data_IF_276513652661
#
_entry.id   IF_276513652661
#
_cell.length_a   1.000
_cell.length_b   1.000
_cell.length_c   1.000
_cell.angle_alpha   90.00
_cell.angle_beta   90.00
_cell.angle_gamma   90.00
#
_symmetry.space_group_name_H-M   'P 1'
#
loop_
_entity.id
_entity.type
_entity.pdbx_description
1 polymer ?
#
# COMPACT_ATOMS: atom_id res chain seq x y z
N UNK A 1 34.57 -45.94 -29.53
CA UNK A 1 33.75 -44.78 -29.51
C UNK A 1 34.26 -44.02 -30.11
N UNK A 2 33.32 -43.49 -31.68
CA UNK A 2 34.33 -42.60 -32.22
C UNK A 2 33.82 -40.95 -31.63
N UNK A 3 34.79 -40.09 -31.46
CA UNK A 3 34.39 -38.94 -30.43
C UNK A 3 32.87 -38.01 -30.90
N UNK A 4 32.78 -38.19 -32.23
CA UNK A 4 31.81 -37.87 -32.79
C UNK A 4 30.54 -38.32 -32.21
N UNK A 5 30.49 -39.72 -31.79
CA UNK A 5 29.16 -40.26 -30.84
C UNK A 5 29.39 -40.12 -29.65
N UNK A 6 30.28 -39.46 -29.13
CA UNK A 6 29.83 -38.60 -27.78
C UNK A 6 29.43 -37.68 -27.56
N UNK A 7 29.98 -36.54 -28.45
CA UNK A 7 29.41 -35.29 -28.72
C UNK A 7 27.69 -35.27 -28.95
N UNK A 8 27.07 -36.21 -29.25
CA UNK A 8 25.81 -36.35 -29.64
C UNK A 8 25.03 -37.18 -29.16
N UNK A 9 25.59 -37.15 -27.36
CA UNK A 9 25.00 -37.85 -26.57
C UNK A 9 23.89 -36.84 -26.04
N UNK A 10 22.28 -37.15 -25.32
CA UNK A 10 21.95 -36.14 -24.65
C UNK A 10 22.93 -36.37 -23.02
N UNK A 11 23.59 -37.09 -22.79
CA UNK A 11 24.19 -36.84 -21.27
C UNK A 11 25.68 -35.44 -21.60
N UNK A 12 26.23 -35.66 -23.05
CA UNK A 12 27.15 -35.39 -23.36
C UNK A 12 26.50 -33.43 -23.35
N UNK A 13 25.25 -33.03 -24.13
CA UNK A 13 24.74 -32.08 -24.43
C UNK A 13 23.91 -31.71 -22.98
N UNK A 14 23.62 -32.57 -21.97
CA UNK A 14 23.24 -32.16 -20.74
C UNK A 14 24.25 -31.69 -20.19
N UNK A 15 25.50 -32.05 -20.33
CA UNK A 15 27.07 -31.69 -19.65
C UNK A 15 27.64 -30.48 -19.69
N UNK A 16 27.42 -30.40 -21.40
CA UNK A 16 28.09 -28.55 -21.93
C UNK A 16 26.93 -27.94 -21.36
N UNK A 17 25.24 -28.31 -21.27
CA UNK A 17 24.88 -26.72 -21.37
C UNK A 17 25.24 -26.43 -19.35
N UNK A 18 25.37 -27.73 -18.55
CA UNK A 18 25.49 -27.68 -17.06
C UNK A 18 27.00 -26.64 -17.13
N UNK A 19 27.81 -26.78 -17.77
CA UNK A 19 29.28 -26.15 -17.91
C UNK A 19 29.09 -25.16 -18.12
N UNK A 20 28.15 -25.33 -19.66
CA UNK A 20 28.14 -23.48 -19.63
C UNK A 20 27.25 -22.60 -18.87
N UNK A 21 26.66 -22.75 -18.38
CA UNK A 21 25.73 -22.34 -16.84
C UNK A 21 26.38 -21.83 -15.90
N UNK A 22 27.14 -22.68 -15.47
CA UNK A 22 28.03 -22.41 -14.66
C UNK A 22 29.07 -21.53 -14.21
N UNK A 23 30.04 -22.19 -15.76
CA UNK A 23 30.58 -20.89 -16.37
C UNK A 23 30.47 -18.97 -16.49
N UNK A 24 28.94 -19.31 -17.03
CA UNK A 24 28.26 -17.62 -17.32
C UNK A 24 28.05 -17.24 -15.86
N UNK A 25 27.54 -18.33 -14.85
CA UNK A 25 27.32 -17.68 -13.09
C UNK A 25 28.47 -16.92 -12.65
N UNK A 26 29.78 -17.88 -12.81
CA UNK A 26 30.84 -17.30 -12.43
C UNK A 26 31.49 -16.14 -13.07
N UNK A 27 31.48 -15.87 -14.55
CA UNK A 27 31.67 -14.99 -15.14
C UNK A 27 31.24 -13.34 -14.45
N UNK A 28 29.47 -13.46 -14.54
CA UNK A 28 28.98 -12.64 -13.65
C UNK A 28 28.79 -12.43 -12.38
N UNK A 29 29.23 -13.30 -11.63
CA UNK A 29 29.59 -13.10 -10.25
C UNK A 29 28.02 -13.53 -9.35
N UNK A 30 27.73 -14.08 -10.24
CA UNK A 30 26.04 -14.18 -9.87
C UNK A 30 25.96 -15.56 -9.08
N UNK A 31 24.85 -15.93 -7.94
CA UNK A 31 24.49 -17.24 -8.03
C UNK A 31 22.94 -17.18 -8.36
N UNK A 32 22.60 -18.49 -8.38
CA UNK A 32 21.57 -18.41 -8.60
C UNK A 32 20.19 -18.12 -7.08
N UNK A 33 20.88 -18.18 -5.97
CA UNK A 33 20.70 -17.97 -4.86
C UNK A 33 20.70 -16.23 -5.16
N UNK A 34 21.18 -15.38 -5.08
CA UNK A 34 21.56 -13.92 -5.32
C UNK A 34 20.58 -13.07 -6.65
N UNK A 35 19.85 -14.05 -7.49
CA UNK A 35 19.48 -13.60 -8.00
C UNK A 35 17.77 -13.79 -7.90
N UNK A 36 17.70 -15.19 -7.40
CA UNK A 36 16.51 -15.15 -6.51
C UNK A 36 15.89 -13.91 -5.49
N UNK A 37 17.22 -13.89 -5.09
CA UNK A 37 17.21 -12.95 -3.85
C UNK A 37 16.90 -11.38 -4.44
N UNK A 38 17.24 -10.92 -5.22
CA UNK A 38 17.44 -10.24 -5.80
C UNK A 38 16.36 -9.60 -6.47
N UNK A 39 15.28 -10.87 -7.38
CA UNK A 39 14.27 -10.69 -7.77
C UNK A 39 13.05 -10.48 -6.98
N UNK A 40 12.89 -11.28 -5.72
CA UNK A 40 12.29 -10.94 -4.23
C UNK A 40 12.50 -9.67 -3.90
N UNK A 41 13.43 -9.17 -3.55
CA UNK A 41 13.66 -7.58 -3.20
C UNK A 41 13.10 -6.87 -4.16
N UNK A 42 13.04 -6.98 -5.54
CA UNK A 42 12.59 -6.35 -6.47
C UNK A 42 11.31 -5.99 -6.18
N UNK A 43 10.26 -7.28 -6.42
CA UNK A 43 9.06 -7.69 -6.41
C UNK A 43 8.66 -7.03 -5.02
N UNK A 44 9.19 -7.26 -3.52
CA UNK A 44 8.68 -6.62 -2.47
C UNK A 44 9.33 -5.15 -2.38
N UNK A 45 9.79 -4.39 -3.24
CA UNK A 45 10.04 -3.39 -3.64
C UNK A 45 8.55 -2.85 -3.95
N UNK A 46 8.37 -3.35 -5.66
CA UNK A 46 7.16 -2.97 -6.36
C UNK A 46 5.77 -3.19 -5.07
N UNK A 47 5.90 -4.21 -4.77
CA UNK A 47 4.24 -4.50 -3.12
C UNK A 47 4.25 -3.22 -2.63
N UNK A 48 5.28 -2.73 -2.06
CA UNK A 48 5.64 -1.70 -1.43
C UNK A 48 4.87 -0.65 -1.67
N UNK A 49 5.70 0.34 -3.23
CA UNK A 49 4.77 1.28 -4.08
C UNK A 49 3.36 1.26 -4.18
N UNK A 50 3.14 -0.47 -4.78
CA UNK A 50 1.44 -0.44 -5.31
C UNK A 50 0.72 -0.15 -3.34
N UNK A 51 0.84 -0.46 -2.71
CA UNK A 51 0.70 -0.78 -1.16
C UNK A 51 0.64 1.11 -0.89
N UNK A 52 1.76 1.78 -0.97
CA UNK A 52 1.91 3.29 -1.32
C UNK A 52 1.12 3.87 -1.70
N UNK A 53 0.84 3.67 -2.72
CA UNK A 53 -0.38 4.60 -3.81
C UNK A 53 -1.78 4.42 -3.42
N UNK A 54 -2.43 3.03 -2.51
CA UNK A 54 -3.54 2.62 -2.15
C UNK A 54 -3.51 3.65 -0.87
N UNK A 55 -2.47 3.37 0.07
CA UNK A 55 -2.78 4.60 1.21
C UNK A 55 -2.73 5.66 0.93
N UNK A 56 -1.89 6.28 -0.25
CA UNK A 56 -1.84 7.92 -0.42
C UNK A 56 -3.64 8.17 -0.96
N UNK A 57 -4.36 7.27 -1.86
CA UNK A 57 -5.43 7.20 -2.23
C UNK A 57 -6.63 7.34 -0.91
N UNK A 58 -6.40 6.66 0.22
CA UNK A 58 -6.77 6.55 1.27
C UNK A 58 -6.63 8.07 1.86
N UNK A 59 -5.86 8.32 1.89
CA UNK A 59 -5.45 10.05 2.60
C UNK A 59 -5.79 10.73 1.80
N UNK A 60 -6.13 10.80 0.69
CA UNK A 60 -6.42 12.04 -0.81
C UNK A 60 -8.10 11.80 -0.21
N UNK A 61 -8.72 10.42 -0.23
CA UNK A 61 -9.89 10.90 -0.22
C UNK A 61 -10.30 11.25 1.39
N UNK A 62 -9.76 11.18 2.20
CA UNK A 62 -10.24 11.07 3.97
C UNK A 62 -9.55 13.08 3.95
N UNK A 63 -8.31 13.46 3.27
CA UNK A 63 -8.79 14.97 3.63
C UNK A 63 -9.08 15.47 2.91
N UNK A 64 -10.00 15.43 1.57
CA UNK A 64 -10.95 15.81 0.93
C UNK A 64 -12.30 15.44 1.43
N UNK A 65 -12.46 14.78 2.39
CA UNK A 65 -14.08 14.36 3.38
C UNK A 65 -14.87 14.11 1.74
N UNK A 66 -14.41 13.22 1.16
CA UNK A 66 -14.89 12.20 -0.03
C UNK A 66 -14.87 10.57 0.12
N UNK A 67 -16.40 10.32 -0.13
CA UNK A 67 -16.95 9.22 0.66
C UNK A 67 -15.67 8.11 -0.18
N UNK A 68 -16.03 6.78 0.67
CA UNK A 68 -14.89 6.07 -0.34
C UNK A 68 -15.55 5.17 -1.14
N UNK A 69 -16.82 4.52 -0.68
CA UNK A 69 -17.88 3.32 -1.72
C UNK A 69 -18.82 4.06 -1.92
N UNK A 70 -19.18 3.27 -3.00
CA UNK A 70 -20.15 3.57 -3.73
C UNK A 70 -21.13 2.16 -3.14
N UNK A 71 -22.93 2.38 -3.46
CA UNK A 71 -23.69 1.42 -3.45
C UNK A 71 -23.44 -0.05 -3.11
N UNK A 72 -22.81 -0.28 -4.75
CA UNK A 72 -22.11 -1.72 -5.26
C UNK A 72 -20.57 -1.54 -5.45
N UNK A 73 -20.05 -2.02 -4.62
CA UNK A 73 -18.18 -2.59 -5.14
C UNK A 73 -18.50 -3.44 -6.43
N UNK A 74 -19.38 -4.16 -6.92
CA UNK A 74 -19.17 -5.36 -7.51
C UNK A 74 -18.28 -4.92 -8.84
N UNK A 75 -17.95 -5.87 -9.46
CA UNK A 75 -17.25 -5.93 -10.82
C UNK A 75 -18.31 -5.27 -12.36
N UNK A 76 -19.51 -5.54 -11.67
CA UNK A 76 -20.41 -5.50 -12.51
C UNK A 76 -21.31 -3.96 -12.45
N UNK A 77 -21.11 -3.63 -11.22
CA UNK A 77 -21.20 -1.85 -10.76
C UNK A 77 -20.91 -0.64 -11.73
N UNK A 78 -21.70 -0.10 -12.34
CA UNK A 78 -21.11 1.61 -13.10
C UNK A 78 -20.85 2.00 -12.01
N UNK A 79 -20.88 2.21 -10.65
CA UNK A 79 -20.11 3.45 -9.80
C UNK A 79 -19.79 2.30 -9.13
N UNK A 80 -18.67 2.28 -8.63
CA UNK A 80 -17.86 1.02 -7.57
C UNK A 80 -17.86 2.06 -5.98
N UNK A 81 -17.75 3.23 -6.74
CA UNK A 81 -17.29 3.90 -5.65
C UNK A 81 -16.13 4.66 -5.69
N UNK A 82 -15.51 5.98 -5.16
CA UNK A 82 -14.56 7.00 -5.31
C UNK A 82 -13.33 6.54 -5.18
N UNK A 83 -13.13 5.33 -4.15
CA UNK A 83 -11.78 4.63 -4.15
C UNK A 83 -11.62 3.86 -4.99
N UNK A 84 -12.09 3.13 -5.49
CA UNK A 84 -11.79 2.08 -6.61
C UNK A 84 -11.69 2.79 -7.95
N UNK A 85 -12.51 4.01 -8.22
CA UNK A 85 -12.59 4.49 -9.23
C UNK A 85 -11.13 5.57 -9.24
N UNK A 86 -10.93 6.29 -8.17
CA UNK A 86 -9.67 6.54 -8.16
C UNK A 86 -8.57 5.80 -8.11
N UNK A 87 -8.27 4.69 -7.71
CA UNK A 87 -7.34 3.68 -7.87
C UNK A 87 -7.56 3.06 -9.44
N UNK A 88 -8.47 2.67 -10.20
CA UNK A 88 -8.47 2.22 -11.94
C UNK A 88 -8.24 3.61 -12.71
N UNK A 89 -8.50 4.80 -11.89
CA UNK A 89 -8.05 6.10 -12.67
C UNK A 89 -6.37 6.29 -12.82
N UNK A 90 -5.95 6.18 -11.68
CA UNK A 90 -3.99 5.97 -11.31
C UNK A 90 -3.60 5.05 -11.77
N UNK A 91 -4.29 4.00 -12.25
CA UNK A 91 -3.58 2.49 -12.69
C UNK A 91 -3.63 2.53 -14.47
N UNK A 92 -4.10 3.67 -14.96
CA UNK A 92 -3.81 3.79 -16.00
C UNK A 92 -2.67 4.20 -16.65
N UNK A 93 -2.26 4.90 -15.44
CA UNK A 93 -0.73 5.24 -16.18
C UNK A 93 0.11 4.61 -15.45
N UNK A 94 0.34 3.28 -14.56
CA UNK A 94 1.12 2.71 -13.77
C UNK A 94 0.45 1.19 -13.73
N UNK A 95 1.45 0.76 -15.07
CA UNK A 95 1.32 -0.66 -15.21
C UNK A 95 1.53 -2.00 -13.98
N UNK A 96 2.38 -1.41 -13.24
CA UNK A 96 2.27 -2.36 -11.51
C UNK A 96 1.63 -2.62 -11.05
N UNK A 97 1.11 -1.10 -10.98
CA UNK A 97 -0.51 -0.50 -10.17
C UNK A 97 -1.65 -1.55 -10.52
N UNK A 98 -1.91 -1.39 -11.76
CA UNK A 98 -2.74 -2.28 -12.80
C UNK A 98 -3.05 -3.75 -12.37
N UNK A 99 -1.47 -3.69 -12.48
CA UNK A 99 -0.90 -5.43 -12.12
C UNK A 99 -1.58 -5.76 -10.82
N UNK A 100 -1.19 -5.23 -9.90
CA UNK A 100 -1.44 -5.57 -8.41
C UNK A 100 -2.91 -5.34 -8.17
N UNK A 101 -3.89 -4.44 -9.04
CA UNK A 101 -5.62 -4.42 -9.01
C UNK A 101 -6.22 -5.73 -9.19
N UNK A 102 -5.26 -6.27 -10.42
CA UNK A 102 -5.63 -7.82 -10.97
C UNK A 102 -5.46 -8.96 -9.78
N UNK A 103 -4.35 -9.03 -9.41
CA UNK A 103 -3.92 -9.83 -8.47
C UNK A 103 -4.77 -10.64 -7.37
N UNK A 104 -4.40 -11.63 -6.55
CA UNK A 104 -5.41 -11.98 -5.61
C UNK A 104 -5.43 -11.60 -4.08
N UNK A 105 -4.33 -10.45 -3.98
CA UNK A 105 -3.92 -9.64 -3.00
C UNK A 105 -4.01 -8.36 -3.34
N UNK A 106 -4.78 -7.88 -3.11
CA UNK A 106 -5.45 -6.23 -3.93
C UNK A 106 -5.03 -4.97 -2.82
N UNK A 107 -5.38 -5.39 -1.90
CA UNK A 107 -6.24 -4.79 -0.61
C UNK A 107 -6.99 -3.30 -0.90
N UNK A 108 -8.32 -3.87 -1.67
CA UNK A 108 -9.38 -3.36 -2.13
C UNK A 108 -10.46 -3.26 -1.47
N UNK A 109 -10.38 -4.60 -0.37
CA UNK A 109 -11.87 -5.21 -0.23
C UNK A 109 -12.23 -3.56 0.41
N UNK A 110 -13.72 -3.84 1.26
CA UNK A 110 -14.21 -3.72 2.37
C UNK A 110 -13.59 -3.37 3.64
N UNK A 111 -12.66 -4.54 4.03
CA UNK A 111 -11.95 -4.72 5.61
C UNK A 111 -10.75 -4.07 5.31
N UNK A 112 -10.07 -4.54 3.96
CA UNK A 112 -8.88 -3.65 3.58
C UNK A 112 -9.12 -2.15 3.92
N UNK A 113 -10.16 -1.82 3.26
CA UNK A 113 -10.25 -0.04 3.28
C UNK A 113 -10.14 0.56 4.58
N UNK A 114 -10.95 -0.45 5.33
CA UNK A 114 -10.86 0.35 7.19
C UNK A 114 -10.16 0.32 7.68
N UNK A 115 -9.36 -1.59 7.46
CA UNK A 115 -7.85 -1.25 8.36
C UNK A 115 -6.79 -0.09 8.28
N UNK A 116 -6.55 0.12 6.88
CA UNK A 116 -6.27 0.94 5.92
C UNK A 116 -6.58 2.61 6.99
N UNK A 117 -8.03 2.86 6.39
CA UNK A 117 -7.78 3.63 7.40
C UNK A 117 -7.74 4.19 9.14
N UNK A 118 -8.13 2.98 9.89
CA UNK A 118 -7.60 2.95 11.27
C UNK A 118 -6.17 3.15 11.24
N UNK A 119 -5.33 2.94 10.55
CA UNK A 119 -3.99 2.46 10.36
C UNK A 119 -3.32 3.84 10.53
N UNK A 120 -4.28 4.91 9.57
CA UNK A 120 -3.92 6.42 9.39
C UNK A 120 -4.17 6.84 10.08
N UNK A 121 -5.78 6.88 10.68
CA UNK A 121 -6.03 7.39 11.94
C UNK A 121 -5.17 7.16 13.09
N UNK A 122 -4.88 6.18 13.51
CA UNK A 122 -4.02 6.31 14.29
C UNK A 122 -2.54 6.84 14.56
N UNK A 123 -2.36 6.93 12.90
CA UNK A 123 -0.83 7.56 13.15
C UNK A 123 -1.06 9.02 12.85
N UNK A 124 -2.60 9.66 12.66
CA UNK A 124 -2.70 11.28 12.86
C UNK A 124 -2.75 10.94 14.42
N UNK A 125 -3.55 10.90 15.19
CA UNK A 125 -3.88 10.62 16.92
C UNK A 125 -2.02 10.42 17.25
N UNK A 126 -1.38 9.50 16.93
CA UNK A 126 0.03 9.38 17.56
C UNK A 126 0.69 10.34 17.80
N UNK A 127 0.73 11.59 16.35
CA UNK A 127 1.41 12.40 15.84
C UNK A 127 0.50 13.91 16.51
N UNK A 128 -0.57 13.89 16.85
CA UNK A 128 -1.55 14.99 17.41
C UNK A 128 -1.33 14.92 19.62
N UNK A 129 -1.55 13.72 19.22
CA UNK A 129 -1.17 13.79 21.07
C UNK A 129 -0.19 14.64 22.32
N UNK A 130 0.91 13.96 21.43
CA UNK A 130 2.46 14.46 21.89
C UNK A 130 2.26 16.09 21.93
N UNK A 131 1.93 17.02 20.75
CA UNK A 131 1.42 18.30 20.20
C UNK A 131 0.40 18.99 21.22
N UNK A 132 -0.49 18.18 21.38
CA UNK A 132 -1.72 18.98 22.61
C UNK A 132 -0.78 18.75 23.65
N UNK A 133 -0.18 17.96 24.38
CA UNK A 133 0.25 17.69 25.51
C UNK A 133 1.38 18.84 25.90
N UNK A 134 2.40 18.88 24.37
CA UNK A 134 3.34 19.82 24.89
C UNK A 134 2.98 21.51 25.05
N UNK A 135 2.08 21.65 24.42
CA UNK A 135 1.90 23.02 24.09
C UNK A 135 1.10 23.50 25.53
N UNK A 136 1.39 23.00 26.77
CA UNK A 136 0.81 23.57 27.86
C UNK A 136 -0.43 24.32 28.02
N UNK A 137 -1.14 24.65 27.10
CA UNK A 137 -2.39 25.68 27.20
C UNK A 137 -3.10 25.15 26.37
N UNK A 138 -4.43 24.21 26.84
CA UNK A 138 -5.24 23.73 26.10
C UNK A 138 -7.05 24.00 26.52
N UNK A 139 -7.65 23.91 25.52
CA UNK A 139 -9.59 23.66 25.85
C UNK A 139 -9.75 22.65 25.33
N UNK A 140 -10.70 21.63 25.53
CA UNK A 140 -11.66 20.71 25.12
C UNK A 140 -13.03 21.45 24.74
N UNK A 141 -13.54 20.75 23.50
CA UNK A 141 -14.59 21.08 23.30
C UNK A 141 -15.04 19.82 22.64
N UNK A 142 -16.57 19.80 23.19
CA UNK A 142 -17.08 18.14 22.99
C UNK A 142 -19.02 18.47 22.68
N UNK A 143 -19.14 17.78 21.18
CA UNK A 143 -20.13 17.86 20.92
C UNK A 143 -20.39 16.80 20.47
N UNK A 144 -22.14 16.48 20.93
CA UNK A 144 -22.95 15.12 20.39
C UNK A 144 -23.74 14.98 19.70
N UNK A 145 -23.76 14.09 18.87
CA UNK A 145 -24.88 14.02 17.80
C UNK A 145 -25.16 12.78 17.08
N UNK A 146 -26.08 12.73 17.14
CA UNK A 146 -27.03 11.50 16.33
C UNK A 146 -26.76 11.54 14.79
N UNK A 147 -26.05 10.11 14.57
CA UNK A 147 -26.52 9.52 13.00
C UNK A 147 -27.85 9.43 12.50
N UNK A 148 -27.74 9.26 11.35
CA UNK A 148 -29.25 8.67 10.88
C UNK A 148 -29.87 7.14 11.29
N UNK A 149 -28.68 6.75 11.42
CA UNK A 149 -29.21 5.33 12.31
C UNK A 149 -29.34 5.27 14.15
N UNK A 150 -29.25 6.39 14.28
CA UNK A 150 -29.59 6.62 16.04
C UNK A 150 -28.07 6.36 16.70
N UNK A 151 -27.34 6.17 16.18
CA UNK A 151 -25.92 5.84 17.08
C UNK A 151 -25.19 7.47 17.48
N UNK A 152 -25.36 7.54 18.95
CA UNK A 152 -24.52 8.68 18.84
C UNK A 152 -23.15 9.06 18.98
N UNK A 153 -22.96 10.00 18.43
CA UNK A 153 -21.24 9.96 18.35
C UNK A 153 -21.05 11.45 18.69
N UNK A 154 -19.86 11.29 19.67
CA UNK A 154 -18.98 12.23 20.23
C UNK A 154 -17.93 12.86 19.68
N UNK A 155 -18.29 13.87 19.19
CA UNK A 155 -17.04 14.82 18.47
C UNK A 155 -15.97 15.92 19.43
N UNK A 156 -14.63 15.15 19.40
CA UNK A 156 -14.01 16.03 20.13
C UNK A 156 -12.84 16.89 19.43
N UNK A 157 -12.87 18.03 20.19
CA UNK A 157 -11.72 18.82 19.45
C UNK A 157 -11.23 19.51 20.85
N UNK A 158 -10.05 19.66 20.69
CA UNK A 158 -8.99 19.79 21.35
C UNK A 158 -8.07 21.47 20.98
N UNK A 159 -8.64 22.41 21.52
CA UNK A 159 -7.88 24.11 21.02
C UNK A 159 -6.55 23.82 22.08
N UNK A 160 -5.17 24.48 21.07
CA UNK A 160 -4.23 24.35 21.85
C UNK A 160 -3.33 25.63 21.52
N UNK A 161 -2.60 26.16 22.50
CA UNK A 161 -1.90 27.78 22.36
C UNK A 161 -0.41 27.50 22.22
N UNK A 162 0.28 27.30 21.27
CA UNK A 162 1.40 27.31 21.23
C UNK A 162 2.62 28.39 22.19
N UNK A 163 3.78 28.66 22.51
CA UNK A 163 4.37 29.82 23.17
C UNK A 163 4.55 30.78 21.88
N UNK A 164 4.24 31.14 20.69
CA UNK A 164 4.37 31.89 19.96
C UNK A 164 2.97 32.28 19.70
N UNK A 165 1.97 32.41 20.59
CA UNK A 165 0.43 32.32 20.91
C UNK A 165 -0.10 31.87 19.41
N UNK A 166 0.12 31.19 18.65
CA UNK A 166 -0.74 30.42 17.69
C UNK A 166 -1.55 29.36 18.07
N UNK A 167 -3.05 29.77 17.68
CA UNK A 167 -4.13 29.02 17.83
C UNK A 167 -4.08 27.68 17.32
N UNK A 168 -4.05 26.74 17.51
CA UNK A 168 -4.62 25.58 16.78
C UNK A 168 -5.24 24.34 17.18
N UNK A 169 -6.74 23.76 16.59
CA UNK A 169 -7.76 23.34 16.95
C UNK A 169 -7.15 21.68 16.38
N UNK A 170 -7.55 20.40 16.83
CA UNK A 170 -6.83 19.35 16.51
C UNK A 170 -8.50 18.22 17.12
N UNK A 171 -9.31 17.52 15.81
CA UNK A 171 -10.75 16.92 16.18
C UNK A 171 -9.64 15.51 16.27
N UNK A 172 -10.23 14.50 17.26
CA UNK A 172 -10.34 13.29 17.64
C UNK A 172 -11.50 12.72 16.90
#
# INVERSE_FOLDING_TARGET
MSFNKHEATDQHTQATSFYNDAKRMHERSTSVASEVSAQHASQVDVNRKNVGRIVETVMLLGRQNIPFRGYDESTESTNRGNFIALLSWKASDVPELAQHLTSKIHYTSPSSQNEIIELVGSSVEAALVPKVQNNGVWSRIADETSDISHHEQLSLCFRTVSKELVVEEHFF
#
